data_IF_361971188411
#
_entry.id   IF_361971188411
#
_cell.length_a   1.000
_cell.length_b   1.000
_cell.length_c   1.000
_cell.angle_alpha   90.00
_cell.angle_beta   90.00
_cell.angle_gamma   90.00
#
_symmetry.space_group_name_H-M   'P 1'
#
loop_
_entity.id
_entity.type
_entity.pdbx_description
1 polymer ?
#
# COMPACT_ATOMS: atom_id res chain seq x y z
N UNK A 1 -0.72 -1.73 -0.77
CA UNK A 1 -0.85 -0.43 -0.67
C UNK A 1 -2.26 -0.81 -1.59
N UNK A 2 -3.73 -0.17 -1.24
CA UNK A 2 -4.71 0.12 -2.09
C UNK A 2 -4.49 0.89 -3.30
N UNK A 3 -5.41 0.49 -4.02
CA UNK A 3 -5.50 1.20 -5.54
C UNK A 3 -7.21 1.51 -5.51
N UNK A 4 -7.44 1.77 -4.19
CA UNK A 4 -8.49 2.75 -3.78
C UNK A 4 -8.41 4.38 -4.14
N UNK A 5 -9.32 5.04 -4.82
CA UNK A 5 -8.78 6.45 -5.46
C UNK A 5 -7.95 6.67 -6.72
N UNK A 6 -7.36 5.82 -7.14
CA UNK A 6 -6.83 5.95 -8.14
C UNK A 6 -7.15 6.20 -9.54
N UNK A 7 -6.31 7.16 -10.19
CA UNK A 7 -6.91 8.66 -11.22
C UNK A 7 -6.12 7.37 -12.01
N UNK A 8 -4.58 7.81 -12.25
CA UNK A 8 -3.49 6.80 -13.26
C UNK A 8 -3.20 6.23 -12.93
N UNK A 9 -2.37 4.92 -13.53
CA UNK A 9 -1.37 4.06 -13.61
C UNK A 9 -0.28 4.64 -14.87
N UNK A 10 0.71 5.08 -14.30
CA UNK A 10 2.02 5.23 -15.64
C UNK A 10 3.02 3.77 -15.67
N UNK A 11 3.18 3.67 -16.43
CA UNK A 11 4.10 2.74 -16.55
C UNK A 11 5.20 2.98 -17.52
N UNK A 12 6.27 3.24 -17.09
CA UNK A 12 7.83 3.92 -17.52
C UNK A 12 8.57 2.69 -17.43
N UNK A 13 9.11 2.27 -18.90
CA UNK A 13 9.89 0.72 -19.27
C UNK A 13 10.93 1.66 -19.66
N UNK A 14 12.48 0.89 -19.06
CA UNK A 14 14.12 1.17 -19.14
C UNK A 14 14.17 2.63 -17.86
N UNK A 15 15.39 2.89 -17.57
CA UNK A 15 16.25 3.71 -17.05
C UNK A 15 14.96 4.71 -16.96
N UNK A 16 14.19 5.22 -16.27
CA UNK A 16 14.09 6.81 -15.33
C UNK A 16 15.25 7.85 -14.31
N UNK A 17 16.50 6.99 -14.07
CA UNK A 17 17.14 7.88 -12.83
C UNK A 17 17.23 9.27 -13.00
N UNK A 18 17.27 9.46 -14.21
CA UNK A 18 17.65 11.46 -14.01
C UNK A 18 16.39 12.01 -13.60
N UNK A 19 15.08 11.66 -13.82
CA UNK A 19 13.77 12.45 -13.22
C UNK A 19 13.11 11.78 -12.02
N UNK A 20 13.41 10.53 -11.41
CA UNK A 20 12.55 10.11 -10.06
C UNK A 20 14.13 9.03 -9.68
N UNK A 21 15.05 9.38 -9.76
CA UNK A 21 16.09 8.78 -8.82
C UNK A 21 16.62 7.70 -8.91
N UNK A 22 18.12 7.09 -8.00
CA UNK A 22 18.97 6.10 -8.26
C UNK A 22 18.21 4.56 -8.49
N UNK A 23 16.99 4.46 -7.70
CA UNK A 23 16.05 3.29 -7.83
C UNK A 23 15.26 2.52 -8.99
N UNK A 24 15.37 3.86 -9.85
CA UNK A 24 14.61 3.71 -11.61
C UNK A 24 14.98 3.18 -12.42
N UNK A 25 16.63 1.99 -12.52
CA UNK A 25 17.03 1.57 -13.47
C UNK A 25 16.56 0.51 -13.95
N UNK A 26 15.61 -0.54 -14.16
CA UNK A 26 14.75 -1.26 -15.17
C UNK A 26 13.57 -0.53 -15.48
N UNK A 27 12.67 0.40 -14.83
CA UNK A 27 11.50 1.05 -14.83
C UNK A 27 11.20 1.64 -13.53
N UNK A 28 10.09 1.99 -13.54
CA UNK A 28 9.11 2.59 -12.73
C UNK A 28 7.88 2.89 -13.08
N UNK A 29 6.87 2.46 -12.11
CA UNK A 29 5.15 2.37 -11.97
C UNK A 29 5.00 3.38 -11.27
N UNK A 30 4.22 4.66 -11.63
CA UNK A 30 4.14 5.57 -11.28
C UNK A 30 2.10 5.25 -10.81
N UNK A 31 1.86 5.52 -9.45
CA UNK A 31 0.44 5.85 -9.63
C UNK A 31 -0.24 7.15 -8.98
N UNK A 32 -1.37 7.63 -9.46
CA UNK A 32 -1.55 8.94 -9.55
C UNK A 32 -2.91 8.54 -8.85
N UNK A 33 -2.95 9.42 -7.64
CA UNK A 33 -4.41 9.44 -6.66
C UNK A 33 -5.27 10.66 -7.00
N UNK A 34 -6.49 10.58 -7.51
CA UNK A 34 -7.80 12.13 -7.82
C UNK A 34 -6.99 12.62 -6.32
N UNK A 35 -6.96 14.03 -7.26
CA UNK A 35 -6.78 15.45 -6.76
C UNK A 35 -8.23 15.84 -6.00
N UNK A 36 -7.81 16.79 -5.08
CA UNK A 36 -9.57 17.38 -4.42
C UNK A 36 -9.96 18.43 -5.50
N UNK A 37 -11.18 18.06 -5.21
CA UNK A 37 -12.15 18.92 -6.25
C UNK A 37 -13.56 19.56 -5.79
N UNK A 38 -14.16 20.58 -6.56
CA UNK A 38 -15.21 21.70 -6.27
C UNK A 38 -16.30 21.03 -6.14
N UNK A 39 -16.44 19.51 -6.46
CA UNK A 39 -17.95 18.80 -6.53
C UNK A 39 -17.99 18.13 -5.20
N UNK A 40 -18.82 18.00 -5.05
CA UNK A 40 -19.19 16.87 -3.61
C UNK A 40 -19.23 15.26 -3.70
N UNK A 41 -18.68 14.54 -3.61
CA UNK A 41 -18.43 13.01 -3.22
C UNK A 41 -18.30 12.51 -2.70
N UNK A 42 -19.57 11.18 -2.05
CA UNK A 42 -18.81 10.41 -1.12
C UNK A 42 -19.32 8.85 -1.51
N UNK A 43 -18.52 8.44 -1.59
CA UNK A 43 -18.44 6.80 -1.88
C UNK A 43 -18.05 5.43 -0.84
N UNK A 44 -19.19 4.72 -0.11
CA UNK A 44 -19.04 3.75 -0.09
C UNK A 44 -19.10 2.39 -0.71
N UNK A 45 -18.46 1.58 -0.03
CA UNK A 45 -18.11 -0.12 -0.52
C UNK A 45 -18.32 -0.86 1.06
N UNK A 46 -18.95 -2.00 0.79
CA UNK A 46 -18.86 -2.55 1.61
C UNK A 46 -18.52 -4.26 0.97
N UNK A 47 -17.59 -4.68 1.72
CA UNK A 47 -17.11 -6.30 0.73
C UNK A 47 -17.31 -7.39 1.70
N UNK A 48 -17.86 -8.53 1.07
CA UNK A 48 -17.89 -9.43 2.61
C UNK A 48 -17.59 -10.45 1.09
N UNK A 49 -16.96 -11.60 1.48
CA UNK A 49 -16.35 -12.91 1.22
C UNK A 49 -16.43 -14.23 1.54
N UNK A 50 -15.82 -15.43 0.89
CA UNK A 50 -15.15 -16.41 1.85
C UNK A 50 -13.94 -16.10 2.52
N UNK A 51 -13.54 -17.33 3.20
CA UNK A 51 -12.24 -16.81 3.64
C UNK A 51 -12.48 -16.18 5.10
N UNK A 52 -13.84 -15.73 5.36
CA UNK A 52 -14.18 -14.85 6.34
C UNK A 52 -13.81 -13.29 5.68
N UNK A 53 -13.59 -12.81 4.98
CA UNK A 53 -13.45 -11.77 3.96
C UNK A 53 -14.36 -10.84 4.20
N UNK A 54 -13.43 -9.47 4.82
CA UNK A 54 -14.06 -8.45 4.90
C UNK A 54 -13.60 -7.30 4.29
N UNK A 55 -14.32 -6.03 3.57
CA UNK A 55 -14.17 -4.84 3.21
C UNK A 55 -14.42 -3.91 3.24
N UNK A 56 -14.12 -2.79 3.84
CA UNK A 56 -14.31 -1.22 3.99
C UNK A 56 -13.77 -0.16 3.36
N UNK A 57 -14.23 0.55 2.24
CA UNK A 57 -13.79 1.63 1.67
C UNK A 57 -14.56 2.96 1.69
N UNK A 58 -13.62 3.77 1.99
CA UNK A 58 -14.90 5.16 2.10
C UNK A 58 -13.98 6.20 1.06
N UNK A 59 -15.24 7.25 0.53
CA UNK A 59 -13.89 8.22 -0.70
C UNK A 59 -15.47 9.19 -0.12
N UNK A 60 -14.56 10.40 0.44
CA UNK A 60 -15.06 11.69 0.70
C UNK A 60 -14.20 13.16 -0.08
N UNK A 61 -14.78 13.77 -0.94
CA UNK A 61 -14.34 15.36 -1.73
C UNK A 61 -15.26 15.55 -1.18
N UNK A 62 -14.85 16.89 -0.54
CA UNK A 62 -15.70 18.24 -0.53
C UNK A 62 -14.90 19.60 -0.42
N UNK A 63 -15.89 20.45 -1.09
CA UNK A 63 -15.10 22.15 -0.65
C UNK A 63 -15.57 22.27 0.65
N UNK A 64 -14.46 22.54 1.15
CA UNK A 64 -14.83 23.58 2.42
C UNK A 64 -15.20 24.81 2.45
N UNK A 65 -14.14 25.90 1.77
CA UNK A 65 -14.66 26.73 1.09
C UNK A 65 -14.23 26.99 -0.50
N UNK A 66 -14.81 28.12 -0.86
CA UNK A 66 -13.91 28.49 -2.67
C UNK A 66 -12.55 28.18 -2.88
N UNK A 67 -11.68 28.41 -1.99
CA UNK A 67 -10.02 28.58 -1.63
C UNK A 67 -10.00 27.47 -1.07
N UNK A 68 -10.35 25.98 -0.14
CA UNK A 68 -10.06 24.86 0.41
C UNK A 68 -10.88 23.78 0.04
N UNK A 69 -9.96 22.44 -0.39
CA UNK A 69 -10.86 21.47 -0.82
C UNK A 69 -10.19 20.29 -0.46
N UNK A 70 -11.18 19.24 0.27
CA UNK A 70 -10.84 18.44 0.83
C UNK A 70 -10.76 17.08 -0.02
N UNK A 71 -9.94 16.50 0.39
CA UNK A 71 -10.20 15.01 -0.96
C UNK A 71 -9.89 13.68 0.67
N UNK A 72 -10.57 12.59 0.90
CA UNK A 72 -10.16 11.41 2.53
C UNK A 72 -10.71 10.62 1.19
N UNK A 73 -9.52 9.22 1.23
CA UNK A 73 -9.84 8.16 1.38
C UNK A 73 -9.42 7.02 2.07
N UNK A 74 -9.93 5.98 2.55
CA UNK A 74 -10.14 5.11 3.82
C UNK A 74 -10.15 3.49 3.26
N UNK A 75 -9.35 2.55 3.17
CA UNK A 75 -9.91 1.40 2.74
C UNK A 75 -9.29 0.34 3.98
N UNK A 76 -9.84 -0.45 4.30
CA UNK A 76 -9.35 -1.52 5.24
C UNK A 76 -9.77 -2.76 4.66
N UNK A 77 -9.29 -3.85 5.05
CA UNK A 77 -9.17 -5.35 4.11
C UNK A 77 -8.97 -6.54 5.07
N UNK A 78 -9.61 -7.35 5.20
CA UNK A 78 -9.63 -8.40 6.22
C UNK A 78 -9.64 -9.57 5.38
N UNK A 79 -9.12 -10.70 5.41
CA UNK A 79 -9.06 -12.18 5.16
C UNK A 79 -8.36 -13.58 5.83
N UNK A 80 -9.14 -14.52 6.45
CA UNK A 80 -8.19 -15.74 6.47
C UNK A 80 -7.54 -15.89 5.70
N UNK A 81 -7.85 -15.74 4.58
CA UNK A 81 -6.46 -16.36 3.28
C UNK A 81 -7.50 -17.81 3.00
N UNK A 82 -6.57 -18.77 1.53
CA UNK A 82 -7.10 -19.52 0.87
C UNK A 82 -6.11 -20.50 1.32
N UNK A 83 -5.26 -20.68 2.28
CA UNK A 83 -4.37 -21.57 2.62
C UNK A 83 -4.94 -22.57 3.59
N UNK A 84 -4.86 -23.29 3.38
CA UNK A 84 -4.62 -24.34 5.10
C UNK A 84 -3.71 -25.27 5.37
N UNK A 85 -3.05 -24.94 6.82
CA UNK A 85 -2.01 -25.20 7.35
C UNK A 85 -2.13 -26.30 7.88
N UNK A 86 -1.52 -27.70 7.47
CA UNK A 86 -2.30 -28.91 8.20
C UNK A 86 -1.41 -29.36 9.36
N UNK A 87 -0.40 -28.97 9.12
CA UNK A 87 0.60 -29.18 10.72
C UNK A 87 -0.12 -28.57 12.03
N UNK A 88 -0.08 -27.26 11.84
CA UNK A 88 -0.78 -25.90 12.59
C UNK A 88 -2.25 -26.58 13.17
N UNK A 89 -3.22 -27.04 12.04
CA UNK A 89 -4.25 -27.36 12.38
C UNK A 89 -5.27 -25.71 11.92
N UNK A 90 -4.96 -25.06 11.17
CA UNK A 90 -5.16 -23.50 10.63
C UNK A 90 -5.40 -23.15 9.50
N UNK A 91 -6.69 -22.34 9.22
CA UNK A 91 -7.02 -21.76 8.14
C UNK A 91 -6.56 -20.04 7.76
N UNK A 92 -6.15 -19.49 8.72
CA UNK A 92 -5.77 -18.46 8.91
C UNK A 92 -4.15 -17.53 8.78
N UNK A 93 -3.07 -19.15 8.11
CA UNK A 93 -1.76 -18.95 8.30
C UNK A 93 -1.00 -17.60 6.75
N UNK A 94 -2.35 -17.96 6.08
CA UNK A 94 -2.04 -17.03 5.01
C UNK A 94 -3.03 -15.61 5.00
N UNK A 95 -3.21 -15.41 5.90
CA UNK A 95 -4.80 -14.30 6.17
C UNK A 95 -4.16 -12.84 5.57
N UNK A 96 -4.99 -12.03 5.37
CA UNK A 96 -4.74 -10.61 5.10
C UNK A 96 -5.39 -9.49 6.49
N UNK A 97 -4.27 -8.66 6.75
CA UNK A 97 -5.26 -7.38 7.43
C UNK A 97 -4.39 -5.94 6.60
N UNK A 98 -4.86 -5.45 5.84
CA UNK A 98 -4.26 -3.92 5.29
C UNK A 98 -5.53 -2.77 5.57
N UNK A 99 -4.57 -1.67 5.80
CA UNK A 99 -5.25 -0.78 5.99
C UNK A 99 -4.41 0.63 5.04
N UNK A 100 -5.05 1.26 4.41
CA UNK A 100 -4.64 2.59 3.60
C UNK A 100 -5.55 3.94 4.10
N UNK A 101 -4.88 4.62 4.45
CA UNK A 101 -5.34 6.22 5.01
C UNK A 101 -5.20 7.53 4.04
N UNK A 102 -5.56 8.16 3.62
CA UNK A 102 -5.16 8.97 2.29
C UNK A 102 -5.88 10.47 2.61
N UNK A 103 -5.11 11.71 2.71
CA UNK A 103 -5.96 13.05 3.38
C UNK A 103 -5.52 13.31 1.97
N UNK A 104 -5.92 14.54 1.23
CA UNK A 104 -5.41 15.42 0.17
C UNK A 104 -6.23 16.75 0.76
N UNK A 105 -5.37 17.89 0.61
CA UNK A 105 -5.97 19.39 1.31
C UNK A 105 -5.47 20.50 -0.19
N UNK A 106 -6.11 20.83 -0.69
CA UNK A 106 -5.95 21.41 -1.98
C UNK A 106 -6.28 23.19 -1.04
N UNK A 107 -5.41 24.45 -1.25
CA UNK A 107 -5.36 25.07 -0.72
C UNK A 107 -5.08 26.45 -2.02
N UNK A 108 -6.04 27.48 -2.55
CA UNK A 108 -5.99 28.34 -3.13
C UNK A 108 -6.35 29.90 -2.78
N UNK A 109 -5.02 30.39 -2.32
CA UNK A 109 -5.32 31.58 -1.23
C UNK A 109 -5.39 32.97 -2.19
N UNK A 110 -4.99 32.46 -3.56
CA UNK A 110 -5.59 34.08 -4.85
C UNK A 110 -5.26 33.00 -6.30
N UNK A 111 -5.66 33.74 -7.38
CA UNK A 111 -5.44 33.01 -8.60
C UNK A 111 -4.07 32.37 -9.09
N UNK A 112 -3.41 33.28 -7.94
CA UNK A 112 -2.01 32.71 -8.39
C UNK A 112 -1.26 31.96 -8.22
N UNK A 113 -2.05 31.01 -6.72
CA UNK A 113 -1.15 30.27 -5.87
C UNK A 113 -1.81 29.47 -5.71
N UNK A 114 -1.15 28.14 -5.71
CA UNK A 114 -2.31 26.56 -5.23
C UNK A 114 -1.14 25.79 -4.65
N UNK A 115 -1.08 25.46 -3.00
CA UNK A 115 -0.62 24.63 -2.38
C UNK A 115 -1.64 22.91 -1.89
N UNK A 116 -1.19 21.79 -2.76
CA UNK A 116 -1.31 20.47 -2.05
C UNK A 116 -0.24 20.17 -1.39
N UNK A 117 -1.41 19.56 -0.80
CA UNK A 117 -0.95 18.78 0.62
C UNK A 117 -1.24 17.06 0.58
N UNK A 118 -0.46 16.02 0.86
CA UNK A 118 -1.00 15.11 1.02
C UNK A 118 -0.35 14.30 2.20
N UNK A 119 -1.14 13.12 2.92
CA UNK A 119 -0.88 12.29 3.86
C UNK A 119 -1.54 11.51 3.44
N UNK A 120 -0.45 10.33 3.63
CA UNK A 120 -0.77 8.81 3.76
C UNK A 120 -0.71 7.85 4.65
N UNK A 121 -0.76 7.07 5.41
CA UNK A 121 -0.25 6.23 6.40
C UNK A 121 -1.28 4.60 4.97
N UNK A 122 -0.31 3.68 5.67
CA UNK A 122 -0.55 2.45 5.29
C UNK A 122 0.27 1.39 6.37
N UNK A 123 -0.76 0.44 6.50
CA UNK A 123 -0.89 -0.79 7.40
C UNK A 123 -1.04 -1.96 6.57
N UNK A 124 0.28 -3.29 6.82
CA UNK A 124 -0.28 -4.18 6.21
C UNK A 124 0.12 -5.11 7.38
N UNK A 125 -0.07 -6.47 7.75
CA UNK A 125 -0.02 -7.36 8.96
C UNK A 125 -0.44 -9.03 8.54
N UNK A 126 0.17 -8.90 7.31
CA UNK A 126 -0.21 -10.47 6.62
C UNK A 126 0.42 -11.30 7.16
N UNK A 127 -0.69 -12.55 6.56
CA UNK A 127 0.00 -13.59 7.07
C UNK A 127 1.13 -14.31 5.53
N UNK A 128 2.42 -14.82 5.23
CA UNK A 128 2.60 -15.34 4.39
C UNK A 128 2.83 -16.80 4.32
N UNK A 129 2.04 -17.53 4.44
CA UNK A 129 2.27 -18.88 4.51
C UNK A 129 1.60 -19.78 3.19
N UNK A 130 2.07 -19.37 2.31
CA UNK A 130 2.04 -19.41 0.99
C UNK A 130 2.04 -20.39 -0.12
N UNK A 131 3.57 -21.05 0.33
CA UNK A 131 3.98 -22.12 -0.21
C UNK A 131 3.75 -23.94 0.04
N UNK A 132 3.09 -24.24 -0.79
CA UNK A 132 2.75 -25.78 -0.86
C UNK A 132 4.01 -26.48 -1.76
N UNK A 133 4.08 -27.86 -0.69
CA UNK A 133 5.02 -28.67 -1.92
C UNK A 133 4.28 -29.44 -2.61
N UNK A 134 2.57 -29.57 -2.35
CA UNK A 134 1.86 -30.20 -3.83
C UNK A 134 1.29 -29.47 -4.99
N UNK A 135 1.42 -28.57 -4.52
CA UNK A 135 0.90 -27.18 -5.28
C UNK A 135 -0.47 -27.34 -5.29
N UNK A 136 -0.99 -27.21 -4.08
CA UNK A 136 -2.49 -27.34 -3.54
C UNK A 136 -2.65 -26.13 -2.99
N UNK A 137 -3.74 -26.55 -1.80
CA UNK A 137 -3.88 -25.45 -0.74
C UNK A 137 -4.19 -25.42 0.53
N UNK A 138 -2.62 -26.46 0.52
CA UNK A 138 -2.38 -27.02 1.92
C UNK A 138 -0.89 -26.72 2.05
N UNK A 139 -0.42 -26.28 2.90
CA UNK A 139 0.93 -26.09 3.47
C UNK A 139 0.85 -27.11 4.73
N UNK A 140 2.26 -27.34 5.04
CA UNK A 140 2.89 -28.37 5.98
C UNK A 140 3.56 -27.44 7.15
N UNK A 141 3.87 -25.95 7.00
CA UNK A 141 5.00 -25.00 7.88
C UNK A 141 4.89 -25.23 8.99
N UNK A 142 5.84 -25.16 9.93
CA UNK A 142 5.80 -25.29 11.58
C UNK A 142 5.78 -23.72 12.23
N UNK A 143 6.31 -23.13 11.03
CA UNK A 143 6.48 -21.43 11.07
C UNK A 143 6.33 -20.16 10.01
N UNK A 144 4.79 -20.22 10.26
CA UNK A 144 4.59 -19.78 8.80
C UNK A 144 4.84 -18.38 8.99
N UNK A 145 4.96 -17.44 7.43
CA UNK A 145 5.62 -16.56 7.74
C UNK A 145 4.56 -15.03 7.80
N UNK A 146 5.11 -14.11 7.73
CA UNK A 146 4.36 -12.93 7.63
C UNK A 146 5.54 -11.61 6.66
N UNK A 147 4.09 -11.05 6.33
CA UNK A 147 4.44 -9.62 5.66
C UNK A 147 3.95 -8.58 6.04
N UNK A 148 4.71 -7.33 6.78
CA UNK A 148 4.26 -6.51 7.44
C UNK A 148 4.46 -5.19 6.89
N UNK A 149 3.92 -3.96 7.27
CA UNK A 149 4.52 -2.99 6.58
C UNK A 149 3.72 -1.94 7.62
N UNK A 150 4.49 -0.60 8.05
CA UNK A 150 3.98 0.14 8.83
C UNK A 150 4.67 1.44 7.69
N UNK A 151 4.31 2.28 7.26
CA UNK A 151 4.56 3.55 6.33
C UNK A 151 3.85 4.89 6.53
N UNK A 152 4.13 5.94 6.61
CA UNK A 152 3.93 6.88 6.99
C UNK A 152 4.27 7.84 5.51
N UNK A 153 3.21 8.88 5.19
CA UNK A 153 4.09 9.54 3.95
C UNK A 153 3.21 10.79 4.22
N UNK A 154 4.29 12.21 3.68
CA UNK A 154 3.78 13.56 3.75
C UNK A 154 4.44 14.20 2.43
N UNK A 155 3.71 14.85 1.86
CA UNK A 155 4.01 15.43 0.38
C UNK A 155 3.33 16.94 0.17
N UNK A 156 4.02 17.81 0.14
CA UNK A 156 3.51 19.46 -0.09
C UNK A 156 4.52 19.73 -1.97
N UNK A 157 3.03 20.19 -2.12
CA UNK A 157 3.23 20.80 -3.75
C UNK A 157 2.86 22.30 -3.55
N UNK A 158 3.73 23.59 -4.25
CA UNK A 158 3.49 24.40 -4.18
C UNK A 158 3.53 24.86 -5.48
N UNK A 159 2.65 25.40 -6.30
CA UNK A 159 2.84 26.02 -7.17
C UNK A 159 2.56 27.39 -7.08
N UNK A 160 3.37 28.68 -7.88
CA UNK A 160 3.03 30.30 -8.30
C UNK A 160 2.98 30.18 -9.52
N UNK A 161 2.16 31.09 -10.08
CA UNK A 161 1.84 31.24 -11.85
C UNK A 161 2.06 32.71 -11.94
N UNK A 162 2.87 33.44 -12.42
CA UNK A 162 2.96 34.76 -12.44
C UNK A 162 2.68 34.79 -14.04
N UNK A 163 2.64 36.16 -14.63
CA UNK A 163 2.18 36.53 -15.70
C UNK A 163 3.50 36.12 -17.15
N UNK A 164 4.69 35.61 -16.38
CA UNK A 164 5.39 34.93 -17.80
C UNK A 164 6.43 33.86 -17.37
N UNK A 165 6.17 33.35 -15.72
CA UNK A 165 6.62 32.11 -15.34
C UNK A 165 6.18 31.67 -14.35
N UNK A 166 6.15 30.36 -14.52
CA UNK A 166 5.09 29.63 -13.28
C UNK A 166 6.84 28.90 -12.37
N UNK A 167 5.83 28.79 -11.02
CA UNK A 167 7.72 28.41 -10.50
C UNK A 167 6.71 27.17 -8.75
N UNK A 168 7.03 25.74 -9.47
CA UNK A 168 7.13 24.88 -8.54
C UNK A 168 8.12 24.39 -7.97
N UNK A 169 7.35 24.18 -6.33
CA UNK A 169 8.03 24.19 -5.28
C UNK A 169 7.33 22.44 -5.03
N UNK A 170 8.35 21.13 -4.48
CA UNK A 170 7.97 19.97 -4.71
C UNK A 170 8.80 19.65 -2.79
N UNK A 171 7.86 18.99 -2.10
CA UNK A 171 8.84 18.91 -0.61
C UNK A 171 8.07 17.33 -0.60
N UNK A 172 8.90 16.26 -0.46
CA UNK A 172 7.97 14.96 -0.14
C UNK A 172 9.12 14.53 1.05
N UNK A 173 8.70 13.80 2.54
CA UNK A 173 9.39 12.56 3.17
C UNK A 173 8.22 11.58 3.07
N UNK A 174 9.29 10.64 3.42
CA UNK A 174 8.38 8.81 3.95
C UNK A 174 9.33 8.36 4.89
N UNK A 175 8.61 7.59 5.92
CA UNK A 175 9.03 6.36 7.18
C UNK A 175 8.71 5.24 6.62
N UNK A 176 8.82 4.41 6.31
CA UNK A 176 8.77 2.57 6.26
C UNK A 176 9.43 1.83 7.31
N UNK A 177 8.43 0.96 8.11
CA UNK A 177 9.26 -0.33 8.43
C UNK A 177 8.22 -1.39 8.16
N UNK A 178 9.51 -2.13 6.90
CA UNK A 178 8.74 -3.42 6.44
C UNK A 178 9.26 -4.65 7.00
N UNK A 179 8.64 -5.57 7.05
CA UNK A 179 9.22 -7.02 7.37
C UNK A 179 8.72 -7.94 6.77
N UNK A 180 9.32 -9.03 6.31
CA UNK A 180 9.09 -10.16 5.97
C UNK A 180 9.45 -11.74 6.86
N UNK A 181 8.84 -12.34 6.67
CA UNK A 181 9.59 -13.97 6.75
C UNK A 181 9.04 -15.24 6.39
N UNK A 182 9.33 -16.08 5.78
CA UNK A 182 8.48 -16.82 5.44
C UNK A 182 9.19 -18.23 6.08
N UNK A 183 8.90 -19.52 5.95
CA UNK A 183 9.09 -21.15 5.75
C UNK A 183 10.08 -21.34 5.02
N UNK A 184 11.67 -21.62 5.00
CA UNK A 184 12.21 -21.70 3.85
C UNK A 184 12.18 -23.32 2.97
N UNK A 185 11.76 -24.35 4.49
CA UNK A 185 11.41 -25.33 3.87
C UNK A 185 10.56 -26.40 3.36
N UNK A 186 8.91 -25.31 3.89
CA UNK A 186 7.58 -25.45 3.57
C UNK A 186 7.17 -26.48 4.21
N UNK A 187 8.28 -26.83 5.43
CA UNK A 187 7.51 -28.38 6.03
C UNK A 187 7.54 -28.29 7.58
N UNK A 188 7.16 -28.58 8.27
CA UNK A 188 7.61 -29.33 9.97
C UNK A 188 8.61 -30.69 9.76
N UNK A 189 9.48 -30.83 8.76
CA UNK A 189 10.48 -31.53 8.77
C UNK A 189 11.76 -31.26 8.27
N UNK A 190 12.86 -30.60 8.53
CA UNK A 190 13.71 -30.25 8.60
C UNK A 190 14.60 -30.86 6.76
N UNK A 191 14.52 -30.33 5.41
CA UNK A 191 14.23 -31.07 4.66
C UNK A 191 15.94 -30.92 4.47
N UNK A 192 16.60 -30.07 5.02
CA UNK A 192 18.04 -30.18 4.88
C UNK A 192 19.37 -31.48 5.48
N UNK A 193 19.93 -31.69 4.84
CA UNK A 193 20.73 -32.71 5.40
C UNK A 193 21.62 -32.34 6.50
N UNK A 194 21.60 -30.68 6.74
CA UNK A 194 22.69 -30.60 7.91
C UNK A 194 21.84 -30.11 8.69
N UNK A 195 20.10 -30.47 9.47
CA UNK A 195 19.87 -29.66 10.53
C UNK A 195 19.70 -28.48 10.96
N UNK A 196 19.04 -27.88 9.68
CA UNK A 196 18.33 -26.67 9.58
C UNK A 196 16.67 -26.95 9.84
N UNK A 197 16.48 -26.64 10.80
CA UNK A 197 14.92 -26.79 11.02
C UNK A 197 14.59 -25.19 10.59
N UNK A 198 13.24 -25.04 10.27
CA UNK A 198 13.29 -23.45 9.05
C UNK A 198 13.88 -21.94 9.28
N UNK A 199 14.10 -21.68 8.36
CA UNK A 199 15.24 -20.51 8.52
C UNK A 199 13.96 -19.13 7.72
N UNK A 200 14.01 -18.68 8.99
CA UNK A 200 13.23 -17.43 8.82
C UNK A 200 13.80 -16.33 7.85
N UNK A 201 13.79 -15.97 6.57
CA UNK A 201 14.15 -15.27 6.60
C UNK A 201 13.27 -13.71 6.83
N UNK A 202 14.55 -13.17 6.84
CA UNK A 202 13.98 -11.19 7.14
C UNK A 202 14.68 -10.05 7.05
N UNK A 203 13.90 -9.09 6.15
CA UNK A 203 14.28 -8.45 5.79
C UNK A 203 13.73 -7.02 6.40
N UNK A 204 14.37 -6.12 7.13
CA UNK A 204 13.90 -4.89 7.46
C UNK A 204 14.44 -3.58 6.96
N UNK A 205 13.76 -2.68 6.99
CA UNK A 205 14.48 -1.26 5.70
C UNK A 205 13.73 -0.51 6.39
#
# INVERSE_FOLDING_TARGET
ASMLDVEQIEVFRGPQGTRYGASALGGLIKVKTKDPNPERELELRITQGQHATKGFDLIINTPVSEQLLLRAAFNEHESDGYMYNQFLDRDNTNGRDESTSRIKIRWLPNDEWAVDLSLANIEVDNGYDAFSLDNNRITLSDEPGFDRQDSNYVSMKSKWSGQNYEITGIFGAANSDIGYGYDEDWSFTGIHPFGYTSTDHYLRE
#
